data_IF_206950846446
#
_entry.id   IF_206950846446
#
_cell.length_a   1.000
_cell.length_b   1.000
_cell.length_c   1.000
_cell.angle_alpha   90.00
_cell.angle_beta   90.00
_cell.angle_gamma   90.00
#
_symmetry.space_group_name_H-M   'P 1'
#
loop_
_entity.id
_entity.type
_entity.pdbx_description
1 polymer ?
#
# COMPACT_ATOMS: atom_id res chain seq x y z
N UNK A 1 3.27 54.32 -12.42
CA UNK A 1 3.63 53.32 -11.07
C UNK A 1 2.57 52.31 -11.03
N UNK A 2 1.84 51.67 -12.02
CA UNK A 2 0.82 50.83 -11.93
C UNK A 2 0.88 49.93 -12.86
N UNK A 3 1.90 49.61 -13.42
CA UNK A 3 2.02 48.29 -14.40
C UNK A 3 2.57 46.90 -13.70
N UNK A 4 3.46 47.24 -12.81
CA UNK A 4 4.68 46.21 -11.91
C UNK A 4 3.73 45.31 -11.04
N UNK A 5 2.62 45.15 -10.65
CA UNK A 5 1.55 45.13 -9.66
C UNK A 5 0.46 43.95 -9.87
N UNK A 6 0.35 44.27 -11.86
CA UNK A 6 -0.17 43.12 -12.03
C UNK A 6 0.56 41.70 -12.57
N UNK A 7 1.79 42.09 -12.98
CA UNK A 7 2.72 41.00 -13.21
C UNK A 7 2.64 39.88 -12.12
N UNK A 8 2.94 40.06 -10.70
CA UNK A 8 3.34 39.80 -9.47
C UNK A 8 2.14 38.39 -9.43
N UNK A 9 1.27 39.14 -9.18
CA UNK A 9 -0.60 38.72 -9.05
C UNK A 9 -0.72 37.46 -9.82
N UNK A 10 -0.46 37.43 -11.22
CA UNK A 10 -0.66 36.60 -12.64
C UNK A 10 0.57 35.36 -12.15
N UNK A 11 1.01 35.53 -11.55
CA UNK A 11 2.21 34.45 -11.63
C UNK A 11 1.61 33.59 -9.72
N UNK A 12 1.91 34.39 -9.33
CA UNK A 12 0.98 33.78 -7.47
C UNK A 12 -0.06 32.81 -7.80
N UNK A 13 -1.31 33.59 -8.79
CA UNK A 13 -2.34 32.53 -8.54
C UNK A 13 -2.07 31.57 -9.82
N UNK A 14 -1.30 31.71 -10.76
CA UNK A 14 -0.81 30.66 -11.61
C UNK A 14 -0.22 29.32 -10.84
N UNK A 15 0.98 29.32 -10.09
CA UNK A 15 1.21 28.41 -9.40
C UNK A 15 0.50 28.05 -8.12
N UNK A 16 -0.56 28.78 -7.37
CA UNK A 16 -1.30 28.34 -6.45
C UNK A 16 -2.25 27.44 -7.15
N UNK A 17 -2.48 27.37 -8.14
CA UNK A 17 -3.72 26.53 -8.99
C UNK A 17 -3.16 25.34 -10.05
N UNK A 18 -1.61 25.28 -10.20
CA UNK A 18 -1.04 24.24 -10.31
C UNK A 18 -0.55 23.27 -9.09
N UNK A 19 -0.38 24.09 -8.24
CA UNK A 19 -0.30 23.17 -6.88
C UNK A 19 -1.49 22.45 -6.26
N UNK A 20 -2.57 23.69 -6.29
CA UNK A 20 -4.07 22.50 -6.00
C UNK A 20 -4.32 21.55 -6.94
N UNK A 21 -3.95 21.64 -8.48
CA UNK A 21 -4.43 20.58 -8.89
C UNK A 21 -3.46 19.50 -9.05
N UNK A 22 -2.37 19.36 -8.46
CA UNK A 22 -0.55 18.73 -7.91
C UNK A 22 -1.78 17.87 -6.96
N UNK A 23 -2.08 18.79 -5.99
CA UNK A 23 -2.30 18.03 -4.33
C UNK A 23 -3.61 16.78 -4.66
N UNK A 24 -4.79 17.30 -6.03
CA UNK A 24 -6.00 16.45 -6.05
C UNK A 24 -5.22 15.10 -7.27
N UNK A 25 -4.00 15.50 -7.58
CA UNK A 25 -3.86 14.12 -8.28
C UNK A 25 -3.29 12.74 -7.18
N UNK A 26 -2.54 13.39 -6.16
CA UNK A 26 -1.87 12.03 -5.89
C UNK A 26 -2.70 11.94 -4.04
N UNK A 27 -3.66 12.25 -3.75
CA UNK A 27 -4.59 11.37 -2.84
C UNK A 27 -5.52 10.66 -3.67
N UNK A 28 -5.64 11.21 -5.06
CA UNK A 28 -7.18 10.24 -5.96
C UNK A 28 -5.92 9.15 -6.45
N UNK A 29 -4.66 9.15 -6.04
CA UNK A 29 -3.71 7.99 -6.72
C UNK A 29 -3.07 7.01 -5.68
N UNK A 30 -3.36 7.06 -4.38
CA UNK A 30 -3.53 6.54 -3.21
C UNK A 30 -4.98 5.85 -3.27
N UNK A 31 -5.96 6.14 -3.38
CA UNK A 31 -7.31 5.85 -3.34
C UNK A 31 -7.46 4.59 -4.36
N UNK A 32 -6.98 4.85 -5.49
CA UNK A 32 -6.63 3.49 -6.68
C UNK A 32 -5.88 2.72 -6.75
N UNK A 33 -5.21 2.50 -5.49
CA UNK A 33 -4.42 1.11 -5.19
C UNK A 33 -5.19 0.07 -4.24
N UNK A 34 -5.06 -1.03 -4.81
CA UNK A 34 -5.84 -1.75 -3.87
C UNK A 34 -5.21 -2.57 -2.67
N UNK A 35 -6.67 -1.97 -1.69
CA UNK A 35 -6.01 -2.27 -0.06
C UNK A 35 -5.31 -3.41 0.39
N UNK A 36 -5.62 -4.64 -0.42
CA UNK A 36 -5.13 -5.90 -0.57
C UNK A 36 -4.91 -6.61 -2.15
N UNK A 37 -4.34 -7.07 -2.49
CA UNK A 37 -3.97 -7.92 -3.69
C UNK A 37 -2.97 -9.67 -3.35
N UNK A 38 -3.89 -10.48 -3.27
CA UNK A 38 -3.25 -11.98 -2.95
C UNK A 38 -3.76 -13.42 -3.49
N UNK A 39 -2.67 -13.71 -3.69
CA UNK A 39 -3.16 -15.31 -4.66
C UNK A 39 -4.76 -15.45 -3.72
N UNK A 40 -5.25 -16.52 -4.82
CA UNK A 40 -6.88 -16.92 -4.48
C UNK A 40 -6.64 -18.44 -3.46
N UNK A 41 -5.30 -18.88 -3.69
CA UNK A 41 -5.40 -20.31 -2.77
C UNK A 41 -4.07 -20.92 -2.06
N UNK A 42 -3.38 -21.08 -1.31
CA UNK A 42 -1.98 -21.74 -0.96
C UNK A 42 -2.11 -20.95 0.59
N UNK A 43 -1.00 -21.77 0.99
CA UNK A 43 0.19 -20.93 1.74
C UNK A 43 1.43 -20.19 1.32
N UNK A 44 1.41 -18.78 1.05
CA UNK A 44 2.25 -17.86 0.65
C UNK A 44 3.00 -16.97 1.65
N UNK A 45 3.84 -16.00 1.46
CA UNK A 45 4.31 -15.05 2.20
C UNK A 45 4.29 -14.24 1.93
N UNK A 46 4.11 -12.88 2.38
CA UNK A 46 3.08 -11.38 2.71
C UNK A 46 3.83 -10.68 3.00
N UNK A 47 3.72 -9.53 2.53
CA UNK A 47 4.41 -8.17 3.13
C UNK A 47 3.48 -7.10 3.11
N UNK A 48 3.37 -6.44 4.58
CA UNK A 48 2.80 -5.43 4.70
C UNK A 48 3.48 -4.09 4.03
N UNK A 49 2.74 -3.16 3.21
CA UNK A 49 3.53 -1.90 2.74
C UNK A 49 3.12 -0.90 3.07
N UNK A 50 3.86 0.21 3.46
CA UNK A 50 3.44 1.36 3.96
C UNK A 50 3.25 2.44 2.69
N UNK A 51 2.34 2.88 1.58
CA UNK A 51 2.34 3.51 0.24
C UNK A 51 2.27 5.28 0.83
N UNK A 52 2.95 5.63 0.85
CA UNK A 52 3.46 7.32 1.13
C UNK A 52 3.15 7.89 0.04
N UNK A 53 2.27 9.18 -0.02
CA UNK A 53 2.33 10.13 -0.85
C UNK A 53 3.58 11.19 -0.91
N UNK A 54 4.07 11.19 -2.10
CA UNK A 54 5.09 11.98 -2.13
C UNK A 54 5.42 13.60 -1.68
N UNK A 55 3.71 13.85 -1.79
CA UNK A 55 3.06 15.25 -1.85
C UNK A 55 2.54 16.06 -0.49
N UNK A 56 1.99 14.94 -0.05
CA UNK A 56 1.38 15.04 1.56
C UNK A 56 2.05 13.69 2.70
N UNK A 57 2.28 13.97 3.97
CA UNK A 57 2.24 12.94 4.66
C UNK A 57 1.02 12.05 4.52
N UNK A 58 -0.02 11.52 3.62
CA UNK A 58 -0.89 11.06 3.61
C UNK A 58 0.20 9.63 3.32
N UNK A 59 -0.61 8.54 3.71
CA UNK A 59 -0.05 7.17 3.37
C UNK A 59 -1.47 5.86 3.09
N UNK A 60 -1.61 5.04 2.72
CA UNK A 60 -1.93 3.77 3.22
C UNK A 60 -1.13 2.68 2.96
N UNK A 61 -1.93 2.00 3.99
CA UNK A 61 -1.04 0.59 4.22
C UNK A 61 -1.51 -0.73 3.13
N UNK A 62 -1.04 -1.13 2.87
CA UNK A 62 -1.01 -2.02 1.61
C UNK A 62 -1.24 -3.49 1.97
N UNK A 63 -1.21 -5.03 1.85
CA UNK A 63 -1.32 -5.81 1.91
C UNK A 63 -1.04 -6.79 0.50
N UNK A 64 -0.02 -7.51 0.42
CA UNK A 64 0.91 -8.29 -1.14
C UNK A 64 0.98 -9.42 -0.47
N UNK A 65 0.45 -10.24 -1.60
CA UNK A 65 1.18 -11.94 -0.94
C UNK A 65 0.65 -12.81 -2.41
N UNK A 66 1.71 -13.71 -2.79
CA UNK A 66 1.90 -14.12 -3.97
C UNK A 66 2.64 -15.59 -3.35
N UNK A 67 2.15 -16.64 -3.88
CA UNK A 67 2.86 -17.83 -4.19
C UNK A 67 4.20 -17.82 -4.94
N UNK A 68 4.11 -16.85 -5.99
CA UNK A 68 5.34 -17.21 -6.66
C UNK A 68 6.53 -16.43 -6.32
N UNK A 69 6.25 -15.72 -5.02
CA UNK A 69 7.76 -15.27 -4.20
C UNK A 69 8.29 -16.20 -3.32
N UNK A 70 9.14 -16.49 -3.72
CA UNK A 70 10.51 -16.98 -2.48
C UNK A 70 10.76 -16.45 -1.22
N UNK A 71 11.15 -15.05 -1.29
CA UNK A 71 11.34 -14.07 0.01
C UNK A 71 9.96 -13.11 -0.17
N UNK A 72 10.14 -12.34 0.93
CA UNK A 72 9.68 -11.21 0.98
C UNK A 72 10.17 -9.64 0.48
N UNK A 73 11.36 -10.19 0.48
CA UNK A 73 11.97 -9.07 -0.84
C UNK A 73 10.95 -8.94 -1.85
N UNK A 74 11.26 -10.23 -2.58
CA UNK A 74 10.60 -10.23 -3.96
C UNK A 74 9.43 -9.86 -4.33
N UNK A 75 8.54 -10.02 -3.32
CA UNK A 75 6.89 -9.43 -3.15
C UNK A 75 7.70 -7.54 -3.28
N UNK A 76 7.83 -6.90 -2.32
CA UNK A 76 8.06 -5.82 -1.84
C UNK A 76 8.95 -5.46 -3.18
N UNK A 77 10.19 -5.66 -3.74
CA UNK A 77 11.08 -5.04 -4.82
C UNK A 77 9.98 -5.04 -6.33
N UNK A 78 9.08 -5.87 -5.95
CA UNK A 78 7.91 -5.53 -7.37
C UNK A 78 7.44 -4.66 -7.16
N UNK A 79 6.43 -4.84 -6.31
CA UNK A 79 5.11 -4.19 -5.58
C UNK A 79 6.07 -2.03 -5.94
N UNK A 80 6.73 -1.74 -4.98
CA UNK A 80 7.13 -0.59 -4.59
C UNK A 80 7.71 -0.18 -6.18
N UNK A 81 8.70 -1.43 -6.71
CA UNK A 81 8.85 -0.78 -8.25
C UNK A 81 8.14 -0.68 -9.00
N UNK A 82 6.86 -1.65 -9.12
CA UNK A 82 5.91 -0.83 -10.11
C UNK A 82 4.96 0.29 -9.11
N UNK A 83 4.92 0.71 -8.37
CA UNK A 83 3.93 1.66 -7.62
C UNK A 83 5.25 3.04 -7.93
N UNK A 84 6.25 2.98 -7.79
CA UNK A 84 7.16 4.14 -7.70
C UNK A 84 7.43 4.67 -9.00
N UNK A 85 7.04 3.76 -9.89
CA UNK A 85 7.63 3.61 -11.48
C UNK A 85 6.45 4.64 -12.26
N UNK A 86 5.20 4.15 -11.25
CA UNK A 86 4.17 5.30 -11.87
C UNK A 86 4.58 6.55 -11.18
N UNK A 87 5.34 7.00 -10.27
CA UNK A 87 5.92 8.39 -9.60
C UNK A 87 4.62 8.71 -8.98
N UNK A 88 5.13 10.07 -8.17
CA UNK A 88 4.30 10.48 -6.76
C UNK A 88 3.82 9.71 -5.40
N UNK A 89 4.87 8.43 -5.79
CA UNK A 89 4.26 7.56 -4.03
C UNK A 89 5.49 6.84 -3.61
N UNK A 90 6.15 6.55 -2.70
CA UNK A 90 7.04 6.48 -2.10
C UNK A 90 6.54 4.56 -1.04
N UNK A 91 7.38 3.87 -1.26
CA UNK A 91 6.73 2.90 -0.64
C UNK A 91 8.01 2.69 0.80
N UNK A 92 7.75 2.03 1.55
CA UNK A 92 8.10 1.45 3.09
C UNK A 92 7.56 0.05 3.46
N UNK A 93 8.66 -1.06 3.56
CA UNK A 93 8.10 -2.22 4.11
C UNK A 93 8.00 -2.22 5.47
N UNK A 94 7.02 -2.32 6.45
CA UNK A 94 6.61 -2.57 7.38
C UNK A 94 6.69 -3.21 8.26
N UNK A 95 6.62 -4.35 7.66
CA UNK A 95 7.05 -6.21 7.30
C UNK A 95 6.45 -7.10 6.89
N UNK A 96 6.49 -8.35 7.60
CA UNK A 96 5.60 -9.35 6.74
C UNK A 96 5.29 -11.04 7.50
N UNK A 97 4.74 -11.35 6.68
CA UNK A 97 4.96 -13.49 7.65
C UNK A 97 3.90 -13.87 6.34
N UNK A 98 2.72 -14.87 7.02
CA UNK A 98 2.67 -15.69 6.01
C UNK A 98 0.81 -15.76 5.63
N UNK A 99 0.42 -16.10 4.86
CA UNK A 99 -1.30 -15.99 4.70
C UNK A 99 -1.49 -17.29 3.93
N UNK A 100 -2.31 -18.14 4.93
CA UNK A 100 -2.86 -19.62 3.92
C UNK A 100 -4.29 -18.93 3.86
N UNK A 101 -4.72 -18.96 2.63
CA UNK A 101 -5.57 -18.79 2.11
C UNK A 101 -6.58 -19.95 1.47
N UNK A 102 -7.43 -20.27 1.86
CA UNK A 102 -8.64 -21.40 1.38
C UNK A 102 -9.34 -20.76 0.87
N UNK A 103 -10.03 -20.65 -0.16
CA UNK A 103 -10.79 -19.72 -0.92
C UNK A 103 -12.57 -20.67 -0.56
N UNK A 104 -12.40 -22.23 -0.86
CA UNK A 104 -13.50 -22.72 -1.00
C UNK A 104 -13.97 -22.86 0.97
N UNK A 105 -13.26 -22.93 1.61
CA UNK A 105 -14.13 -22.56 2.98
C UNK A 105 -13.81 -21.35 3.34
N UNK A 106 -13.61 -20.23 2.44
CA UNK A 106 -13.66 -18.87 2.62
C UNK A 106 -13.11 -17.98 3.77
N UNK A 107 -12.00 -19.03 3.85
CA UNK A 107 -10.74 -18.69 5.01
C UNK A 107 -9.54 -18.19 4.61
N UNK A 108 -9.10 -17.62 5.36
CA UNK A 108 -7.84 -16.86 5.14
C UNK A 108 -7.06 -16.57 6.98
N UNK A 109 -5.80 -17.16 7.24
CA UNK A 109 -4.95 -17.02 7.99
C UNK A 109 -3.69 -16.34 7.98
N UNK A 110 -3.74 -15.49 8.67
CA UNK A 110 -2.76 -14.68 8.77
C UNK A 110 -1.73 -14.66 9.68
N UNK A 111 -0.16 -15.29 9.77
CA UNK A 111 0.69 -15.28 10.69
C UNK A 111 2.26 -15.05 10.68
N UNK A 112 3.09 -15.48 11.42
CA UNK A 112 4.30 -15.70 11.02
C UNK A 112 5.18 -14.47 11.04
N UNK A 113 6.36 -14.20 10.43
CA UNK A 113 6.60 -12.86 10.31
C UNK A 113 8.50 -13.16 9.05
N UNK A 114 8.46 -12.02 8.77
CA UNK A 114 9.57 -11.64 7.41
C UNK A 114 10.63 -11.89 8.21
N UNK A 115 12.10 -12.73 7.86
CA UNK A 115 13.06 -12.54 8.25
C UNK A 115 13.93 -11.34 8.05
N UNK A 116 13.78 -10.62 6.80
CA UNK A 116 14.52 -9.45 6.20
C UNK A 116 13.56 -8.50 7.20
N UNK A 117 12.13 -8.10 7.42
CA UNK A 117 11.63 -7.28 7.27
C UNK A 117 10.46 -7.09 9.11
N UNK A 118 11.00 -8.08 9.75
CA UNK A 118 10.34 -8.40 10.89
C UNK A 118 9.03 -9.19 10.92
N UNK A 119 8.12 -8.90 11.70
CA UNK A 119 6.87 -8.92 11.71
C UNK A 119 5.96 -7.83 11.39
N UNK A 120 5.17 -8.04 10.31
CA UNK A 120 3.60 -7.32 10.32
C UNK A 120 2.94 -6.79 11.40
N UNK A 121 2.43 -5.94 11.71
CA UNK A 121 0.91 -5.62 12.46
C UNK A 121 -0.09 -6.82 11.96
N UNK A 122 -0.26 -7.70 12.33
CA UNK A 122 -0.87 -8.49 11.56
C UNK A 122 -2.84 -8.19 11.58
N UNK A 123 -2.98 -7.15 12.75
CA UNK A 123 -4.38 -7.33 12.75
C UNK A 123 -4.60 -6.47 11.65
N UNK A 124 -3.80 -4.59 11.50
CA UNK A 124 -3.91 -3.83 10.06
C UNK A 124 -4.14 -4.76 9.00
N UNK A 125 -3.40 -5.88 8.65
CA UNK A 125 -3.39 -6.64 7.45
C UNK A 125 -4.32 -7.51 7.39
N UNK A 126 -5.33 -7.87 8.67
CA UNK A 126 -6.24 -8.62 8.64
C UNK A 126 -7.53 -7.62 8.11
N UNK A 127 -7.38 -5.96 8.69
CA UNK A 127 -8.49 -5.46 8.21
C UNK A 127 -8.72 -4.95 6.63
N UNK A 128 -7.60 -5.04 6.15
CA UNK A 128 -7.26 -4.75 4.65
C UNK A 128 -7.88 -5.72 4.06
N UNK A 129 -7.55 -7.16 4.45
CA UNK A 129 -8.13 -8.63 4.00
C UNK A 129 -9.66 -8.52 4.01
N UNK A 130 -10.48 -7.97 5.13
CA UNK A 130 -11.35 -7.77 5.34
C UNK A 130 -12.21 -6.90 4.69
N UNK A 131 -12.46 -5.52 3.76
CA UNK A 131 -12.43 -4.64 2.87
C UNK A 131 -12.36 -5.79 1.78
N UNK A 132 -11.37 -6.35 1.66
CA UNK A 132 -11.64 -7.55 -0.25
C UNK A 132 -12.28 -8.61 0.06
N UNK A 133 -12.38 -9.41 1.37
CA UNK A 133 -13.03 -10.60 1.13
C UNK A 133 -14.30 -10.23 2.43
N UNK A 134 -14.77 -9.35 2.48
CA UNK A 134 -16.20 -9.26 3.68
C UNK A 134 -17.20 -11.13 3.86
N UNK A 135 -16.83 -11.90 3.04
CA UNK A 135 -17.61 -12.84 3.13
C UNK A 135 -16.67 -13.78 4.04
N UNK A 136 -15.48 -13.55 4.29
CA UNK A 136 -14.08 -14.34 4.87
C UNK A 136 -14.33 -14.53 6.24
N UNK A 137 -13.67 -15.99 6.65
CA UNK A 137 -13.65 -15.76 8.28
C UNK A 137 -11.93 -15.92 7.84
N UNK A 138 -11.83 -13.89 8.51
CA UNK A 138 -10.05 -14.01 8.99
C UNK A 138 -9.55 -13.82 9.84
N UNK A 139 -8.71 -14.67 10.30
CA UNK A 139 -8.17 -14.62 11.74
C UNK A 139 -6.56 -14.26 11.54
N UNK A 140 -6.14 -13.83 12.65
CA UNK A 140 -4.33 -13.71 12.85
C UNK A 140 -3.84 -14.54 14.00
N UNK A 141 -2.38 -14.60 14.00
CA UNK A 141 -1.97 -14.98 15.45
C UNK A 141 -0.25 -14.27 14.80
N UNK A 142 0.09 -14.20 16.28
CA UNK A 142 1.80 -13.25 16.24
C UNK A 142 2.65 -14.57 16.25
N UNK A 143 2.44 -16.17 16.50
CA UNK A 143 2.88 -16.67 16.64
C UNK A 143 3.08 -17.82 15.17
N UNK A 144 4.16 -18.69 14.89
CA UNK A 144 4.60 -20.07 13.97
C UNK A 144 5.22 -19.09 13.06
N UNK A 145 5.51 -19.83 12.00
CA UNK A 145 6.37 -19.45 10.74
C UNK A 145 6.00 -19.87 9.39
#
# INVERSE_FOLDING_TARGET
MRAVWLCVRVCIAVCVFISALYLIMTAEQLGKIPEADIDPNGVFKYVLIRVHSKESEDYVDIVRGYSWAEYHADIYDKVSGDLERTGGVDCECIGGGRIKHNSAEKKIHVYGYSMGFGRANHAVSTEKLQVRYPDYEITWANEGY
#
